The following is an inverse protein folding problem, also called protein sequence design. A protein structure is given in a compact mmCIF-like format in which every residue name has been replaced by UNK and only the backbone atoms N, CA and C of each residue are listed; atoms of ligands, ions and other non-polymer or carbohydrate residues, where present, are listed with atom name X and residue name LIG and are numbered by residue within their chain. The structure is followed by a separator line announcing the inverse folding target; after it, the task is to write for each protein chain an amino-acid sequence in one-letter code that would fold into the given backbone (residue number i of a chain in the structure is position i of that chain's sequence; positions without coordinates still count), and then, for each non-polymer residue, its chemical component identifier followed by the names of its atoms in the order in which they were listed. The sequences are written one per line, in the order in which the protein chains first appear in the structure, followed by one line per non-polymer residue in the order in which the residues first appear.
data_IF_610807216610
#
_entry.id   IF_610807216610
#
_cell.length_a   1.000
_cell.length_b   1.000
_cell.length_c   1.000
_cell.angle_alpha   90.00
_cell.angle_beta   90.00
_cell.angle_gamma   90.00
#
_symmetry.space_group_name_H-M   'P 1'
#
loop_
_entity.id
_entity.type
_entity.pdbx_description
1 polymer ?
#
# COMPACT_ATOMS: atom_id res chain seq x y z
N UNK A 1 -1.57 6.72 14.27
CA UNK A 1 -2.00 7.07 12.93
C UNK A 1 -1.20 7.48 11.87
N UNK A 2 -0.51 6.74 11.03
CA UNK A 2 0.67 7.09 10.06
C UNK A 2 0.23 7.30 8.88
N UNK A 3 0.11 8.17 8.78
CA UNK A 3 0.04 8.89 7.07
C UNK A 3 1.19 9.06 5.78
N UNK A 4 1.00 8.27 4.62
CA UNK A 4 1.57 8.19 3.78
C UNK A 4 1.14 8.53 2.71
N UNK A 5 1.81 10.06 1.96
CA UNK A 5 1.37 10.58 0.43
C UNK A 5 1.41 9.41 -0.40
N UNK A 6 0.62 10.04 -1.72
CA UNK A 6 1.06 9.49 -2.97
C UNK A 6 2.48 9.58 -3.85
N UNK A 7 2.93 10.86 -2.79
CA UNK A 7 4.25 11.64 -3.62
C UNK A 7 5.02 10.45 -3.04
N UNK A 8 5.07 10.40 -1.74
CA UNK A 8 6.08 9.17 -1.16
C UNK A 8 5.91 7.93 -2.19
N UNK A 9 4.76 7.08 -2.42
CA UNK A 9 4.83 6.09 -3.65
C UNK A 9 5.64 6.53 -4.61
N UNK A 10 5.26 7.70 -5.26
CA UNK A 10 5.87 8.02 -6.57
C UNK A 10 7.40 7.82 -6.69
N UNK A 11 8.00 8.69 -5.63
CA UNK A 11 9.26 8.57 -4.95
C UNK A 11 10.25 7.41 -4.72
N UNK A 12 9.59 6.80 -4.04
CA UNK A 12 9.71 5.40 -3.80
C UNK A 12 10.16 4.36 -5.15
N UNK A 13 8.76 4.28 -6.17
CA UNK A 13 8.65 3.99 -7.42
C UNK A 13 9.71 4.15 -8.42
N UNK A 14 10.38 5.29 -8.34
CA UNK A 14 11.02 6.25 -9.24
C UNK A 14 12.76 5.64 -8.25
N UNK A 15 12.92 5.59 -7.17
CA UNK A 15 13.62 5.41 -6.52
C UNK A 15 14.57 3.56 -6.66
N UNK A 16 13.32 3.32 -6.81
CA UNK A 16 12.91 1.55 -7.46
C UNK A 16 13.44 1.18 -8.43
N UNK A 17 13.42 1.94 -9.68
CA UNK A 17 13.78 2.43 -11.05
C UNK A 17 12.47 2.06 -11.46
N UNK A 18 11.44 2.45 -11.12
CA UNK A 18 10.39 2.51 -11.98
C UNK A 18 9.75 4.16 -12.65
N UNK A 19 9.81 3.64 -13.63
CA UNK A 19 9.18 5.11 -14.71
C UNK A 19 7.64 5.25 -14.67
N UNK A 20 7.46 6.24 -13.02
CA UNK A 20 5.66 6.22 -13.20
C UNK A 20 5.10 6.60 -14.01
N UNK A 21 5.48 7.10 -15.17
CA UNK A 21 4.61 7.38 -16.63
C UNK A 21 4.04 6.10 -16.96
N UNK A 22 4.98 4.94 -16.76
CA UNK A 22 4.49 3.71 -17.28
C UNK A 22 2.97 3.51 -16.47
N UNK A 23 3.03 3.67 -15.41
CA UNK A 23 2.02 3.20 -14.35
C UNK A 23 0.55 3.98 -14.41
N UNK A 24 1.06 5.71 -14.58
CA UNK A 24 0.31 6.94 -14.39
C UNK A 24 0.48 7.32 -15.61
N UNK A 25 -0.98 8.15 -15.79
CA UNK A 25 -1.11 9.55 -16.82
C UNK A 25 -0.95 10.73 -16.16
N UNK A 26 -0.79 11.61 -16.75
CA UNK A 26 0.19 12.93 -16.14
C UNK A 26 -0.99 13.81 -15.71
N UNK A 27 -2.09 13.15 -16.14
CA UNK A 27 -3.55 13.80 -15.51
C UNK A 27 -3.75 13.08 -13.79
N UNK A 28 -3.46 11.80 -13.88
CA UNK A 28 -3.55 10.86 -12.62
C UNK A 28 -2.15 11.47 -11.61
N UNK A 29 -1.42 11.47 -12.19
CA UNK A 29 0.01 11.89 -11.32
C UNK A 29 -0.84 13.56 -10.82
N UNK A 30 -1.01 14.36 -11.71
CA UNK A 30 -1.57 15.75 -10.99
C UNK A 30 -2.71 15.77 -10.09
N UNK A 31 -3.61 14.71 -10.89
CA UNK A 31 -4.89 14.34 -9.21
C UNK A 31 -4.61 13.52 -7.86
N UNK A 32 -3.24 12.92 -7.87
CA UNK A 32 -3.00 12.34 -6.72
C UNK A 32 -2.12 13.18 -5.80
N UNK A 33 -1.38 13.98 -6.32
CA UNK A 33 -0.83 15.45 -5.77
C UNK A 33 -1.83 16.51 -5.14
N UNK A 34 -2.57 16.45 -5.71
CA UNK A 34 -3.87 17.20 -5.56
C UNK A 34 -4.60 16.80 -4.28
N UNK A 35 -4.92 15.19 -4.33
CA UNK A 35 -5.51 14.68 -3.75
C UNK A 35 -4.77 14.76 -2.14
N UNK A 36 -3.44 14.14 -2.22
CA UNK A 36 -2.82 14.70 -1.41
C UNK A 36 -2.41 15.87 -0.54
N UNK A 37 -2.63 17.01 -1.18
CA UNK A 37 -2.95 18.52 -0.90
C UNK A 37 -4.18 18.82 -0.20
N UNK A 38 -5.08 17.95 -0.09
CA UNK A 38 -6.14 18.14 0.75
C UNK A 38 -6.22 17.13 2.01
N UNK A 39 -5.29 16.45 2.10
CA UNK A 39 -5.34 15.41 3.09
C UNK A 39 -6.54 14.07 2.73
N UNK A 40 -6.91 14.10 1.21
CA UNK A 40 -7.83 13.09 0.40
C UNK A 40 -7.13 11.75 0.14
N UNK A 41 -5.74 11.86 0.20
CA UNK A 41 -5.00 10.46 0.47
C UNK A 41 -5.21 9.30 1.06
N UNK A 42 -6.10 8.93 0.82
CA UNK A 42 -6.33 7.83 2.28
C UNK A 42 -5.21 6.56 2.55
N UNK A 43 -3.99 6.75 2.16
CA UNK A 43 -3.11 5.63 2.54
C UNK A 43 -2.84 6.34 3.91
N UNK A 44 -3.44 5.18 4.75
CA UNK A 44 -3.02 5.49 6.27
C UNK A 44 -2.90 3.76 6.96
N UNK A 45 -2.30 3.77 7.89
CA UNK A 45 -2.32 2.64 9.17
C UNK A 45 -2.82 3.22 10.69
N UNK A 46 -3.74 2.61 11.01
CA UNK A 46 -4.78 2.48 11.48
C UNK A 46 -4.50 1.70 12.67
N UNK A 47 -3.85 1.45 13.44
CA UNK A 47 -3.71 0.54 15.10
C UNK A 47 -5.07 0.59 15.68
N UNK A 48 -5.86 -0.77 15.54
CA UNK A 48 -6.85 -0.87 16.84
C UNK A 48 -6.73 -1.18 18.06
N UNK A 49 -5.35 -2.01 18.36
CA UNK A 49 -5.39 -2.53 19.77
C UNK A 49 -5.29 -3.85 19.62
N UNK A 50 -4.78 -4.74 20.24
CA UNK A 50 -5.06 -5.90 20.51
C UNK A 50 -4.80 -6.75 19.21
N UNK A 51 -3.52 -6.57 18.78
CA UNK A 51 -2.88 -7.10 17.88
C UNK A 51 -3.66 -6.64 16.18
N UNK A 52 -4.42 -5.99 16.53
CA UNK A 52 -5.52 -5.48 14.95
C UNK A 52 -4.72 -4.70 14.61
N UNK A 53 -4.79 -4.37 12.85
CA UNK A 53 -4.70 -3.07 12.51
C UNK A 53 -5.01 -3.01 11.07
N UNK A 54 -5.31 -1.79 10.26
CA UNK A 54 -5.99 -1.63 9.45
C UNK A 54 -5.14 -1.01 7.97
N UNK A 55 -4.61 -1.15 7.17
CA UNK A 55 -3.62 -0.15 6.04
C UNK A 55 -5.18 0.00 4.97
N UNK A 56 -5.35 1.35 5.09
CA UNK A 56 -6.38 1.88 4.23
C UNK A 56 -4.90 2.18 2.74
N UNK A 57 -5.64 2.21 1.60
CA UNK A 57 -4.25 2.40 0.25
C UNK A 57 -5.20 3.32 -0.48
N UNK A 58 -4.57 4.16 -0.91
CA UNK A 58 -5.38 5.04 -2.20
C UNK A 58 -5.49 4.42 -3.44
N UNK A 59 -6.15 4.75 -4.68
CA UNK A 59 -6.49 4.31 -5.52
C UNK A 59 -4.89 4.42 -6.26
N UNK A 60 -4.49 4.82 -6.10
CA UNK A 60 -3.00 5.08 -6.77
C UNK A 60 -1.77 3.83 -6.46
N UNK A 61 -2.21 3.12 -4.70
CA UNK A 61 -1.80 2.28 -4.56
C UNK A 61 -1.94 0.85 -5.15
N UNK A 62 -3.56 1.31 -5.06
CA UNK A 62 -3.65 0.10 -5.83
C UNK A 62 -3.89 0.00 -7.40
N UNK A 63 -3.30 1.15 -8.30
CA UNK A 63 -3.03 0.91 -9.42
C UNK A 63 -1.59 0.47 -9.52
N UNK A 64 -0.86 0.77 -8.45
CA UNK A 64 1.04 0.47 -8.71
C UNK A 64 0.58 -1.12 -8.32
N UNK A 65 -0.36 -1.62 -7.24
CA UNK A 65 -0.04 -3.10 -6.85
C UNK A 65 -0.52 -3.76 -8.04
N UNK A 66 -1.83 -3.29 -8.92
CA UNK A 66 -2.70 -4.37 -10.05
C UNK A 66 -1.59 -4.32 -11.69
N UNK A 67 -0.40 -3.01 -11.45
CA UNK A 67 0.35 -3.01 -12.60
C UNK A 67 1.74 -3.59 -12.32
N UNK A 68 2.60 -3.41 -11.39
CA UNK A 68 3.75 -3.83 -11.03
C UNK A 68 3.74 -5.54 -10.30
N UNK A 69 2.49 -6.01 -9.53
CA UNK A 69 2.34 -6.59 -8.79
C UNK A 69 3.62 -6.95 -7.70
N UNK A 70 4.44 -8.02 -7.21
CA UNK A 70 5.22 -8.25 -6.51
C UNK A 70 6.17 -6.88 -6.19
N UNK A 71 6.16 -5.86 -7.47
CA UNK A 71 7.38 -5.08 -7.68
C UNK A 71 6.49 -4.25 -6.13
N UNK A 72 5.41 -3.35 -7.06
CA UNK A 72 4.77 -2.38 -6.23
C UNK A 72 4.34 -2.92 -4.70
N UNK A 73 4.34 -4.08 -4.59
CA UNK A 73 4.49 -4.79 -3.28
C UNK A 73 5.44 -3.96 -1.94
N UNK A 74 6.44 -4.42 -3.11
CA UNK A 74 8.25 -4.52 -2.64
C UNK A 74 8.11 -3.19 -2.20
N UNK A 75 8.11 -2.14 -3.30
CA UNK A 75 7.91 -0.36 -2.89
C UNK A 75 7.11 0.22 -1.51
N UNK A 76 5.95 -0.13 -1.65
CA UNK A 76 4.48 0.01 -0.79
C UNK A 76 5.13 -0.88 0.40
N UNK A 77 5.58 -2.24 0.81
CA UNK A 77 6.56 -2.67 1.98
C UNK A 77 7.50 -1.59 2.66
N UNK A 78 8.28 -1.66 1.52
CA UNK A 78 9.53 -0.48 2.02
C UNK A 78 9.27 0.73 2.38
N UNK A 79 8.33 1.18 1.96
CA UNK A 79 7.62 2.88 2.53
C UNK A 79 7.06 2.83 3.29
N UNK A 80 6.23 1.59 4.41
CA UNK A 80 5.45 1.93 5.21
C UNK A 80 6.65 1.45 6.54
N UNK A 81 7.73 0.35 6.12
CA UNK A 81 8.85 0.15 6.51
C UNK A 81 8.05 -0.50 7.94
N UNK A 82 9.14 -0.89 8.86
CA UNK A 82 9.46 -1.41 10.31
C UNK A 82 8.75 -2.93 10.20
N UNK A 83 8.18 -3.09 11.33
CA UNK A 83 7.28 -5.13 11.40
C UNK A 83 6.27 -5.10 10.49
N UNK A 84 5.74 -4.51 9.82
CA UNK A 84 4.23 -4.08 8.80
C UNK A 84 5.14 -4.63 7.58
N UNK A 85 6.24 -4.17 6.97
CA UNK A 85 6.52 -3.69 5.62
C UNK A 85 7.01 -5.19 5.10
N UNK A 86 7.70 -5.94 5.73
CA UNK A 86 8.31 -7.13 5.11
C UNK A 86 7.25 -8.53 5.68
N UNK A 87 6.16 -8.21 6.36
CA UNK A 87 5.05 -9.09 6.68
C UNK A 87 3.86 -8.89 5.56
N UNK A 88 3.47 -7.84 5.37
CA UNK A 88 2.64 -7.53 4.59
C UNK A 88 2.64 -7.45 2.79
N UNK A 89 3.90 -7.71 2.21
CA UNK A 89 4.46 -7.89 0.77
C UNK A 89 3.81 -9.04 0.06
N UNK A 90 3.81 -10.17 0.63
CA UNK A 90 3.54 -11.38 0.50
C UNK A 90 1.63 -11.35 0.44
N UNK A 91 1.34 -10.66 0.72
CA UNK A 91 -0.04 -10.23 0.78
C UNK A 91 -0.53 -9.45 -0.42
N UNK A 92 0.22 -8.54 -0.46
CA UNK A 92 -0.11 -7.23 -1.62
C UNK A 92 0.18 -8.04 -2.69
N UNK A 93 0.86 -9.09 -3.00
CA UNK A 93 1.63 -9.65 -4.32
C UNK A 93 0.50 -10.72 -4.50
N UNK A 94 -0.31 -11.21 -3.45
CA UNK A 94 -1.46 -12.03 -3.96
C UNK A 94 -3.06 -11.29 -4.28
N UNK A 95 -2.69 -10.14 -3.80
CA UNK A 95 -3.71 -9.03 -4.13
C UNK A 95 -3.79 -8.77 -5.77
N UNK A 96 -2.48 -8.83 -6.06
CA UNK A 96 -2.18 -8.10 -7.40
C UNK A 96 -2.43 -9.30 -8.44
N UNK A 97 -2.44 -10.25 -7.94
CA UNK A 97 -3.38 -11.80 -8.92
C UNK A 97 -4.37 -11.61 -9.28
N UNK A 98 -5.20 -10.80 -8.35
CA UNK A 98 -6.78 -10.52 -8.19
C UNK A 98 -6.82 -9.66 -9.36
N UNK A 99 -7.89 -9.45 -10.36
CA UNK A 99 -8.52 -8.35 -11.00
C UNK A 99 -9.09 -7.09 -10.10
N UNK A 100 -7.34 -6.35 -9.58
CA UNK A 100 -8.52 -4.79 -8.75
C UNK A 100 -8.83 -4.26 -9.76
N UNK A 101 -9.85 -3.15 -8.96
CA UNK A 101 -10.47 -2.11 -9.51
C UNK A 101 -9.54 -1.06 -9.11
N UNK A 102 -8.67 -0.55 -10.32
CA UNK A 102 -7.87 0.68 -9.97
C UNK A 102 -8.67 1.69 -9.74
N UNK A 103 -9.21 2.20 -9.93
CA UNK A 103 -9.95 3.20 -9.39
C UNK A 103 -10.43 3.77 -7.97
N UNK A 104 -10.59 2.31 -7.04
CA UNK A 104 -10.96 2.62 -5.98
C UNK A 104 -9.77 2.30 -5.06
N UNK A 105 -9.75 2.99 -4.03
CA UNK A 105 -8.89 2.95 -2.48
C UNK A 105 -9.19 1.28 -2.16
N UNK A 106 -8.36 0.79 -1.54
CA UNK A 106 -8.54 -0.43 -0.94
C UNK A 106 -8.36 -0.59 0.18
N UNK A 107 -8.92 -1.05 1.17
CA UNK A 107 -8.15 -1.21 3.17
C UNK A 107 -8.00 -2.88 3.33
N UNK A 108 -6.91 -2.92 3.64
CA UNK A 108 -6.48 -4.50 4.33
C UNK A 108 -6.18 -4.78 5.99
N UNK A 109 -7.47 -5.43 6.48
CA UNK A 109 -7.25 -5.84 7.58
C UNK A 109 -6.44 -6.72 8.27
N UNK A 110 -5.30 -6.70 9.49
CA UNK A 110 -4.03 -7.53 9.45
C UNK A 110 -4.92 -7.47 11.09
N UNK A 111 -3.45 -8.75 11.28
CA UNK A 111 -3.63 -9.41 12.70
C UNK A 111 -1.96 -9.32 13.12
N UNK A 112 -2.04 -9.39 14.35
CA UNK A 112 -0.59 -9.39 15.20
C UNK A 112 -0.34 -11.61 15.13
N UNK A 113 0.77 -11.86 14.58
CA UNK A 113 1.36 -12.87 14.57
C UNK A 113 2.55 -13.21 14.96
N UNK A 114 2.95 -14.24 15.73
CA UNK A 114 4.41 -14.96 15.62
C UNK A 114 4.92 -15.75 14.60
N UNK A 115 6.16 -14.87 13.93
CA UNK A 115 6.36 -15.49 12.49
C UNK A 115 7.44 -16.79 13.38
N UNK A 116 8.55 -17.67 12.20
CA UNK A 116 9.33 -18.89 12.42
C UNK A 116 10.23 -18.11 13.96
N UNK A 117 10.73 -17.18 13.49
CA UNK A 117 11.73 -16.47 14.43
C UNK A 117 10.96 -15.75 15.96
N UNK A 118 10.15 -16.19 16.31
CA UNK A 118 9.35 -15.57 17.56
C UNK A 118 9.09 -14.20 17.79
N UNK A 119 9.09 -13.47 16.54
CA UNK A 119 8.78 -11.79 16.40
C UNK A 119 7.31 -11.71 16.32
N UNK A 120 6.60 -11.08 16.51
CA UNK A 120 5.23 -10.21 15.69
C UNK A 120 5.37 -9.49 14.94
N UNK A 121 4.77 -9.71 14.11
CA UNK A 121 4.86 -9.31 12.94
C UNK A 121 3.12 -9.29 12.29
N UNK A 122 2.72 -8.02 11.41
CA UNK A 122 1.44 -7.92 10.71
C UNK A 122 1.14 -9.02 9.70
N UNK A 123 0.12 -10.18 10.08
CA UNK A 123 -0.26 -10.35 8.83
C UNK A 123 -1.49 -9.62 8.20
N UNK A 124 -1.60 -9.59 6.97
CA UNK A 124 -3.08 -9.48 6.17
C UNK A 124 -3.94 -10.79 5.99
N UNK A 125 -5.26 -10.12 6.52
CA UNK A 125 -6.36 -11.55 6.84
C UNK A 125 -7.44 -11.23 6.10
N UNK A 126 -7.92 -9.93 5.14
CA UNK A 126 -8.98 -10.24 3.89
C UNK A 126 -8.60 -8.54 3.40
N UNK A 127 -9.47 -8.08 2.33
CA UNK A 127 -8.80 -6.57 1.64
C UNK A 127 -10.61 -6.61 1.48
N UNK A 128 -10.82 -5.31 1.12
CA UNK A 128 -11.65 -4.77 0.62
C UNK A 128 -12.03 -3.58 0.07
N UNK A 129 -12.78 -3.01 -1.06
CA UNK A 129 -12.49 -1.20 -1.44
C UNK A 129 -13.10 -0.56 -0.29
N UNK A 130 -12.31 0.40 -0.32
CA UNK A 130 -12.42 1.76 0.19
C UNK A 130 -14.41 2.79 -0.03
#
# INVERSE_FOLDING_TARGET
MQYFSNQDLFDQLEKDGYDINDIYTKEEIKQYKAEDQLRAGKTTFVDHGNGKATLYLSSAYTKAIAWSGAAAAGAISGLIGGPLGGSIGSFLGAMAGSSLDTSKGVYINMKSVKNAAGNYVFKGTNWGYQ
#
